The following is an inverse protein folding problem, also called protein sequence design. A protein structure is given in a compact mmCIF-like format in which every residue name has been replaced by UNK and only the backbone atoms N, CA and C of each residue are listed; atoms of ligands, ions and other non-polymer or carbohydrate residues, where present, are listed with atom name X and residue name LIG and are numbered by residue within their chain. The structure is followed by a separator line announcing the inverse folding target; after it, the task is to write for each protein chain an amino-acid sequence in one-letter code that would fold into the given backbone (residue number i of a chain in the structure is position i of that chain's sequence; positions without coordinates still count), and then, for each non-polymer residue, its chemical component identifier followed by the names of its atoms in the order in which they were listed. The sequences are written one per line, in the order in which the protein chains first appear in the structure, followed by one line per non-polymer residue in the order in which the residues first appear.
data_IF_670281208625
#
_entry.id   IF_670281208625
#
_cell.length_a   1.000
_cell.length_b   1.000
_cell.length_c   1.000
_cell.angle_alpha   90.00
_cell.angle_beta   90.00
_cell.angle_gamma   90.00
#
_symmetry.space_group_name_H-M   'P 1'
#
loop_
_entity.id
_entity.type
_entity.pdbx_description
1 polymer ?
#
# COMPACT_ATOMS: atom_id res chain seq x y z
N UNK A 1 4.26 -23.30 32.63
CA UNK A 1 4.65 -22.05 32.09
C UNK A 1 3.64 -21.34 32.07
N UNK A 2 2.96 -20.30 32.79
CA UNK A 2 1.56 -19.67 32.59
C UNK A 2 2.06 -18.21 31.86
N UNK A 3 1.31 -17.75 30.89
CA UNK A 3 0.25 -16.65 30.83
C UNK A 3 1.11 -15.58 30.41
N UNK A 4 1.28 -15.18 29.25
CA UNK A 4 1.95 -13.89 29.06
C UNK A 4 0.69 -13.31 27.74
N UNK A 5 -0.30 -13.58 27.28
CA UNK A 5 -1.46 -13.61 26.20
C UNK A 5 -2.65 -12.21 26.70
N UNK A 6 -2.52 -12.38 27.70
CA UNK A 6 -3.68 -11.27 27.72
C UNK A 6 -3.63 -10.16 28.21
N UNK A 7 -2.17 -9.45 28.22
CA UNK A 7 -2.05 -8.48 28.52
C UNK A 7 -1.72 -6.50 27.06
N UNK A 8 -1.58 -7.77 26.15
CA UNK A 8 -1.81 -7.51 24.59
C UNK A 8 -3.14 -7.02 23.81
N UNK A 9 -3.80 -8.15 23.56
CA UNK A 9 -5.21 -8.36 23.47
C UNK A 9 -6.04 -7.06 24.09
N UNK A 10 -5.86 -6.79 25.48
CA UNK A 10 -6.96 -6.20 26.00
C UNK A 10 -6.33 -4.80 25.61
N UNK A 11 -5.63 -4.37 24.90
CA UNK A 11 -4.62 -2.83 24.80
C UNK A 11 -4.86 -2.56 23.36
N UNK A 12 -5.20 -3.97 22.37
CA UNK A 12 -5.59 -3.67 21.27
C UNK A 12 -7.12 -3.29 20.61
N UNK A 13 -7.70 -3.92 21.62
CA UNK A 13 -9.89 -4.07 21.92
C UNK A 13 -9.50 -2.76 22.36
N UNK A 14 -8.95 -2.06 23.54
CA UNK A 14 -8.69 -0.60 24.13
C UNK A 14 -8.64 0.44 22.59
N UNK A 15 -7.54 0.29 22.00
CA UNK A 15 -6.94 1.01 20.82
C UNK A 15 -8.35 1.01 19.87
N UNK A 16 -8.82 0.22 19.23
CA UNK A 16 -9.49 -0.32 18.77
C UNK A 16 -11.08 0.72 18.78
N UNK A 17 -11.50 0.11 20.05
CA UNK A 17 -12.81 1.03 20.61
C UNK A 17 -12.20 2.39 21.01
N UNK A 18 -11.27 2.86 21.01
CA UNK A 18 -11.37 4.49 21.40
C UNK A 18 -11.27 5.00 19.24
N UNK A 19 -10.53 4.44 18.68
CA UNK A 19 -10.56 5.10 17.14
C UNK A 19 -12.11 4.84 16.92
N UNK A 20 -12.91 3.87 17.19
CA UNK A 20 -14.20 3.62 16.21
C UNK A 20 -15.06 4.72 16.83
N UNK A 21 -14.75 4.93 18.15
CA UNK A 21 -15.38 6.38 19.34
C UNK A 21 -15.03 7.91 18.20
N UNK A 22 -13.79 7.72 17.94
CA UNK A 22 -13.25 9.13 17.86
C UNK A 22 -14.12 9.30 15.81
N UNK A 23 -13.84 7.85 15.61
CA UNK A 23 -15.00 8.24 13.86
C UNK A 23 -16.18 8.75 13.97
N UNK A 24 -16.84 7.51 14.78
CA UNK A 24 -18.28 8.06 15.26
C UNK A 24 -18.55 9.77 15.89
N UNK A 25 -18.13 10.11 16.65
CA UNK A 25 -18.30 11.67 17.08
C UNK A 25 -17.72 12.25 15.91
N UNK A 26 -16.51 12.30 14.83
CA UNK A 26 -16.09 13.20 14.08
C UNK A 26 -17.47 12.94 13.10
N UNK A 27 -18.55 12.34 12.63
CA UNK A 27 -19.32 11.38 11.87
C UNK A 27 -20.36 12.50 12.33
N UNK A 28 -20.47 12.63 13.86
CA UNK A 28 -21.88 13.54 14.50
C UNK A 28 -21.44 14.82 14.22
N UNK A 29 -20.36 15.57 14.22
CA UNK A 29 -20.30 16.56 14.24
C UNK A 29 -20.22 17.19 12.86
N UNK A 30 -19.81 16.82 11.81
CA UNK A 30 -19.70 16.93 10.49
C UNK A 30 -21.33 16.97 9.60
N UNK A 31 -21.79 16.05 10.42
CA UNK A 31 -23.61 15.62 10.37
C UNK A 31 -24.48 16.79 11.17
N UNK A 32 -23.67 17.47 11.85
CA UNK A 32 -24.76 18.55 13.06
C UNK A 32 -24.21 19.66 12.41
N UNK A 33 -23.40 20.41 11.23
CA UNK A 33 -22.64 21.23 10.69
C UNK A 33 -22.95 21.61 9.26
N UNK A 34 -23.78 20.67 8.78
CA UNK A 34 -24.99 20.72 8.04
C UNK A 34 -26.25 21.84 7.94
N UNK A 35 -26.25 22.67 7.53
CA UNK A 35 -27.25 23.84 6.75
C UNK A 35 -28.27 22.75 6.80
N UNK A 36 -29.65 23.08 7.33
CA UNK A 36 -30.84 22.87 7.36
C UNK A 36 -31.37 22.56 5.76
N UNK A 37 -31.64 21.58 4.98
CA UNK A 37 -32.25 21.52 4.02
C UNK A 37 -32.57 22.47 3.60
N UNK A 38 -32.59 23.44 2.69
CA UNK A 38 -33.75 24.59 2.06
C UNK A 38 -34.64 23.75 1.25
N UNK A 39 -36.22 24.37 2.04
CA UNK A 39 -36.95 23.56 0.83
C UNK A 39 -36.62 23.79 -0.84
N UNK A 40 -37.21 22.33 -1.22
CA UNK A 40 -37.24 21.88 -2.01
C UNK A 40 -37.34 23.18 -3.43
N UNK A 41 -36.97 23.93 -3.93
CA UNK A 41 -37.07 24.88 -5.24
C UNK A 41 -37.71 24.19 -6.88
N UNK A 42 -39.11 24.99 -6.55
CA UNK A 42 -39.59 24.32 -7.85
C UNK A 42 -38.97 23.76 -8.82
N UNK A 43 -39.26 23.03 -9.56
CA UNK A 43 -38.45 22.37 -10.60
C UNK A 43 -38.27 23.48 -12.17
N UNK A 44 -36.91 24.04 -12.56
CA UNK A 44 -36.82 24.79 -13.32
C UNK A 44 -37.27 24.54 -14.60
N UNK A 45 -37.97 25.02 -15.41
CA UNK A 45 -38.33 25.13 -16.51
C UNK A 45 -36.93 24.75 -18.10
N UNK A 46 -36.68 23.78 -18.94
CA UNK A 46 -35.79 23.29 -19.56
C UNK A 46 -35.35 24.58 -20.47
N UNK A 47 -34.28 24.94 -20.19
CA UNK A 47 -33.74 26.09 -20.85
C UNK A 47 -31.97 25.52 -21.49
N UNK A 48 -32.33 25.07 -23.08
CA UNK A 48 -31.01 24.30 -23.62
C UNK A 48 -29.99 25.46 -23.72
N UNK A 49 -28.83 24.85 -22.94
CA UNK A 49 -27.39 25.20 -23.29
C UNK A 49 -26.72 25.55 -24.60
N UNK A 50 -26.74 26.45 -25.60
CA UNK A 50 -25.44 26.43 -26.70
C UNK A 50 -24.05 26.25 -25.78
N UNK A 51 -23.24 25.14 -26.48
CA UNK A 51 -22.35 25.27 -25.89
C UNK A 51 -21.25 25.60 -27.65
N UNK A 52 -20.39 26.40 -27.90
CA UNK A 52 -19.13 26.75 -28.33
C UNK A 52 -18.32 25.60 -28.46
N UNK A 53 -17.96 25.47 -29.50
CA UNK A 53 -16.94 24.50 -29.42
C UNK A 53 -15.33 24.90 -29.27
N UNK A 54 -14.49 24.12 -28.76
CA UNK A 54 -13.11 24.57 -28.52
C UNK A 54 -12.24 23.48 -29.23
N UNK A 55 -11.38 23.80 -29.49
CA UNK A 55 -10.42 22.68 -30.50
C UNK A 55 -9.45 21.88 -29.67
N UNK A 56 -9.63 20.57 -29.80
CA UNK A 56 -8.91 19.58 -29.37
C UNK A 56 -6.99 19.69 -29.64
N UNK A 57 -6.55 19.55 -28.95
CA UNK A 57 -5.07 19.42 -29.28
C UNK A 57 -5.49 17.73 -29.18
N UNK A 58 -4.20 17.09 -30.51
CA UNK A 58 -3.86 15.69 -30.31
C UNK A 58 -3.24 15.24 -29.35
N UNK A 59 -3.63 14.14 -28.72
CA UNK A 59 -2.09 13.85 -27.81
C UNK A 59 -1.66 12.56 -28.97
N UNK A 60 -0.17 12.86 -28.45
CA UNK A 60 1.02 11.67 -29.28
C UNK A 60 1.51 10.68 -27.93
N UNK A 61 1.20 9.66 -28.44
CA UNK A 61 1.24 8.42 -27.28
C UNK A 61 3.33 8.34 -27.54
N UNK A 62 4.00 8.34 -26.39
CA UNK A 62 5.57 7.91 -26.18
C UNK A 62 6.05 6.30 -26.10
N UNK A 63 6.46 6.03 -26.82
CA UNK A 63 6.60 4.34 -26.46
C UNK A 63 7.17 3.96 -25.59
N UNK A 64 6.75 2.94 -24.94
CA UNK A 64 7.45 2.49 -23.26
C UNK A 64 8.48 2.16 -23.00
N UNK A 65 9.48 2.54 -21.92
CA UNK A 65 10.79 1.78 -21.85
C UNK A 65 11.02 0.34 -21.51
N UNK A 66 12.44 0.13 -21.83
CA UNK A 66 12.65 -1.30 -21.85
C UNK A 66 12.77 -1.54 -20.09
N UNK A 67 12.33 -3.11 -19.63
CA UNK A 67 12.48 -3.54 -18.37
C UNK A 67 13.84 -3.49 -17.20
N UNK A 68 13.99 -3.36 -16.68
CA UNK A 68 14.85 -3.51 -15.65
C UNK A 68 15.69 -4.76 -15.16
N UNK A 69 16.66 -4.81 -14.51
CA UNK A 69 17.25 -6.23 -14.14
C UNK A 69 17.17 -6.80 -12.71
N UNK A 70 17.45 -7.54 -12.59
CA UNK A 70 16.84 -7.67 -10.74
C UNK A 70 18.58 -7.29 -9.72
N UNK A 71 18.65 -7.06 -8.95
CA UNK A 71 18.88 -6.75 -7.58
C UNK A 71 20.17 -7.30 -7.40
N UNK A 72 21.70 -6.63 -7.17
CA UNK A 72 22.63 -6.96 -6.18
C UNK A 72 22.92 -5.71 -5.68
N UNK A 73 23.40 -6.22 -4.04
CA UNK A 73 24.35 -5.41 -3.48
C UNK A 73 25.56 -5.40 -3.82
N UNK A 74 26.56 -4.27 -3.94
CA UNK A 74 27.81 -4.43 -4.25
C UNK A 74 28.32 -4.65 -2.02
N UNK A 75 29.30 -5.35 -2.23
CA UNK A 75 30.14 -5.71 -1.01
C UNK A 75 31.03 -4.34 -0.34
N UNK A 76 30.90 -3.99 0.72
CA UNK A 76 31.65 -2.75 1.36
C UNK A 76 32.64 -2.86 1.51
N UNK A 77 33.82 -2.52 0.73
CA UNK A 77 35.31 -2.75 1.18
C UNK A 77 35.61 -2.15 2.61
N UNK A 78 36.05 -3.52 2.92
CA UNK A 78 37.29 -3.56 4.02
C UNK A 78 38.31 -3.39 3.53
N UNK A 79 39.44 -2.57 3.38
CA UNK A 79 40.51 -2.16 3.87
C UNK A 79 41.60 -3.22 4.29
N UNK A 80 42.28 -4.25 3.44
CA UNK A 80 43.49 -4.62 4.05
C UNK A 80 44.81 -4.97 2.70
N UNK A 81 45.75 -3.89 2.63
CA UNK A 81 46.34 -4.18 2.13
C UNK A 81 47.23 -5.25 1.93
N UNK A 82 47.49 -6.09 0.93
CA UNK A 82 49.13 -6.64 0.80
C UNK A 82 48.68 -7.54 -1.14
N UNK A 83 49.92 -6.80 -1.36
CA UNK A 83 50.11 -6.91 -3.22
C UNK A 83 50.72 -8.07 -3.88
N UNK A 84 50.16 -8.78 -4.67
CA UNK A 84 50.76 -8.44 -6.28
C UNK A 84 49.65 -8.93 -6.98
N UNK A 85 49.89 -8.38 -8.13
CA UNK A 85 49.78 -8.97 -10.13
C UNK A 85 48.89 -9.83 -10.16
N UNK A 86 47.89 -9.48 -11.34
CA UNK A 86 47.55 -10.12 -12.75
C UNK A 86 46.27 -9.93 -12.96
N UNK A 87 46.55 -9.48 -14.46
CA UNK A 87 45.25 -8.38 -14.95
C UNK A 87 45.09 -9.45 -15.93
N UNK A 88 44.08 -10.17 -16.34
CA UNK A 88 42.79 -10.18 -17.24
C UNK A 88 43.77 -11.55 -18.08
N UNK A 89 42.59 -12.53 -18.72
CA UNK A 89 41.01 -12.30 -18.72
C UNK A 89 40.15 -13.74 -18.81
N UNK A 90 39.28 -13.65 -17.86
CA UNK A 90 37.94 -14.42 -18.06
C UNK A 90 36.79 -13.70 -18.19
N UNK A 91 36.69 -13.46 -19.68
CA UNK A 91 35.54 -12.67 -20.54
C UNK A 91 35.55 -13.53 -21.91
N UNK A 92 35.32 -15.09 -21.40
CA UNK A 92 34.62 -16.55 -22.63
C UNK A 92 33.96 -17.52 -22.05
N UNK A 93 33.22 -17.05 -21.42
CA UNK A 93 32.29 -18.17 -21.12
C UNK A 93 30.90 -17.95 -21.09
N UNK A 94 30.31 -16.75 -21.93
CA UNK A 94 29.04 -16.78 -21.61
C UNK A 94 28.38 -16.43 -23.00
N UNK A 95 29.09 -17.06 -24.34
CA UNK A 95 28.30 -16.94 -25.62
C UNK A 95 28.70 -18.13 -26.53
N UNK A 96 27.95 -19.17 -26.37
CA UNK A 96 27.32 -20.12 -26.99
C UNK A 96 26.56 -21.05 -26.49
N UNK A 97 25.46 -20.79 -26.08
CA UNK A 97 24.22 -21.77 -26.25
C UNK A 97 23.28 -21.24 -26.27
N UNK A 98 22.93 -20.71 -27.47
CA UNK A 98 22.08 -19.75 -28.18
C UNK A 98 21.75 -20.89 -29.65
N UNK A 99 21.35 -22.29 -29.54
CA UNK A 99 20.32 -22.32 -30.85
C UNK A 99 20.04 -24.11 -30.64
N UNK A 100 18.93 -24.52 -30.82
CA UNK A 100 18.14 -25.62 -31.10
C UNK A 100 17.25 -25.86 -30.03
N UNK A 101 15.92 -26.24 -30.20
CA UNK A 101 14.65 -26.13 -29.32
C UNK A 101 13.95 -24.46 -28.28
N UNK A 102 13.10 -24.09 -28.67
CA UNK A 102 11.68 -25.05 -29.78
C UNK A 102 10.57 -25.18 -28.79
N UNK A 103 9.87 -24.36 -28.56
CA UNK A 103 8.24 -24.38 -27.62
C UNK A 103 8.68 -24.55 -25.76
N UNK A 104 8.03 -22.93 -25.70
CA UNK A 104 7.51 -23.04 -24.39
C UNK A 104 7.84 -22.02 -23.43
N UNK A 105 7.41 -20.20 -23.67
CA UNK A 105 6.57 -19.29 -22.60
C UNK A 105 8.32 -18.84 -21.96
N UNK A 106 8.12 -17.17 -22.51
CA UNK A 106 8.97 -16.52 -22.55
C UNK A 106 8.03 -16.07 -20.99
N UNK A 107 8.17 -16.02 -19.66
CA UNK A 107 8.08 -15.48 -18.58
C UNK A 107 8.19 -14.03 -18.22
N UNK A 108 7.66 -13.20 -18.15
CA UNK A 108 7.20 -12.01 -18.11
C UNK A 108 8.01 -11.69 -16.61
N UNK A 109 8.49 -10.26 -17.16
CA UNK A 109 8.67 -9.60 -15.89
C UNK A 109 7.46 -8.89 -14.88
N UNK A 110 6.68 -8.93 -13.89
CA UNK A 110 5.39 -9.40 -13.85
C UNK A 110 5.81 -8.30 -12.16
N UNK A 111 4.94 -7.58 -11.79
CA UNK A 111 4.85 -6.81 -10.95
C UNK A 111 4.92 -6.90 -9.70
N UNK A 112 6.32 -6.22 -8.76
CA UNK A 112 6.41 -7.65 -7.63
C UNK A 112 5.15 -6.62 -6.60
N UNK A 113 4.32 -7.23 -6.60
CA UNK A 113 2.88 -7.11 -5.49
C UNK A 113 2.14 -8.02 -5.70
N UNK A 114 1.43 -8.02 -4.59
CA UNK A 114 0.44 -9.30 -4.32
C UNK A 114 -0.20 -9.28 -5.56
N UNK A 115 -0.58 -10.43 -6.16
CA UNK A 115 -1.32 -10.71 -7.89
C UNK A 115 -2.40 -11.30 -6.99
N UNK A 116 -3.57 -10.89 -6.49
CA UNK A 116 -4.62 -12.06 -6.41
C UNK A 116 -4.97 -12.36 -7.33
N UNK A 117 -5.22 -13.48 -7.85
CA UNK A 117 -5.98 -14.19 -8.37
C UNK A 117 -7.88 -14.10 -8.02
N UNK A 118 -8.07 -13.07 -7.79
CA UNK A 118 -9.49 -13.01 -7.50
C UNK A 118 -10.87 -12.50 -9.05
N UNK A 119 -11.58 -13.98 -9.21
CA UNK A 119 -12.88 -14.01 -9.94
C UNK A 119 -14.04 -15.04 -9.71
N UNK A 120 -14.97 -15.13 -9.36
CA UNK A 120 -15.73 -14.10 -9.72
C UNK A 120 -16.87 -14.15 -8.76
N UNK A 121 -16.59 -12.85 -7.66
CA UNK A 121 -17.98 -11.88 -7.72
C UNK A 121 -19.09 -12.13 -6.67
N UNK A 122 -19.66 -13.55 -6.88
CA UNK A 122 -20.98 -13.46 -6.46
C UNK A 122 -20.66 -14.25 -4.74
N UNK A 123 -20.05 -15.15 -4.63
CA UNK A 123 -19.59 -15.54 -2.98
C UNK A 123 -19.62 -14.56 -2.04
N UNK A 124 -18.24 -13.66 -2.53
CA UNK A 124 -17.19 -12.70 -2.27
C UNK A 124 -18.37 -11.39 -1.51
N UNK A 125 -19.98 -11.41 -2.29
CA UNK A 125 -20.19 -10.41 -1.82
C UNK A 125 -21.60 -10.44 -1.00
N UNK A 126 -22.00 -12.02 -0.89
CA UNK A 126 -23.06 -12.94 -0.40
C UNK A 126 -22.83 -12.57 1.32
N UNK A 127 -23.58 -11.67 2.29
CA UNK A 127 -23.41 -11.83 3.55
C UNK A 127 -22.08 -10.78 3.61
N UNK A 128 -21.67 -9.92 2.83
CA UNK A 128 -20.84 -8.87 3.43
C UNK A 128 -20.99 -7.49 4.17
N UNK A 129 -20.47 -7.95 5.11
CA UNK A 129 -20.92 -6.50 5.85
C UNK A 129 -20.01 -5.37 5.81
N UNK A 130 -20.25 -4.16 5.86
CA UNK A 130 -19.43 -2.86 6.10
C UNK A 130 -18.27 -3.18 7.08
N UNK A 131 -16.83 -2.56 6.96
CA UNK A 131 -16.38 -2.33 8.06
C UNK A 131 -16.20 -1.53 9.45
N UNK A 132 -16.17 -1.97 10.70
CA UNK A 132 -17.17 -1.34 11.23
C UNK A 132 -16.32 0.26 11.60
N UNK A 133 -17.43 0.68 11.65
CA UNK A 133 -17.27 2.78 11.89
C UNK A 133 -17.28 2.50 10.07
N UNK A 134 -17.54 2.31 9.11
CA UNK A 134 -18.28 2.78 7.62
C UNK A 134 -18.88 3.46 7.89
N UNK A 135 -19.17 4.70 6.92
CA UNK A 135 -20.17 5.69 6.88
C UNK A 135 -20.61 5.93 5.54
N UNK A 136 -21.61 7.14 5.58
CA UNK A 136 -21.86 7.33 3.92
C UNK A 136 -20.85 8.26 3.51
N UNK A 137 -20.10 8.65 4.01
CA UNK A 137 -19.23 9.72 3.38
C UNK A 137 -17.93 9.75 3.39
N UNK A 138 -16.78 10.04 2.90
CA UNK A 138 -15.44 9.87 3.23
C UNK A 138 -14.93 10.49 4.79
N UNK A 139 -14.69 9.52 5.63
CA UNK A 139 -14.27 9.58 7.26
C UNK A 139 -12.77 10.50 7.27
N UNK A 140 -12.59 11.29 6.32
CA UNK A 140 -11.27 12.15 6.15
C UNK A 140 -11.53 12.83 4.71
N UNK A 141 -10.33 13.63 5.03
CA UNK A 141 -9.83 14.34 3.72
C UNK A 141 -8.32 14.69 3.15
N UNK A 142 -8.01 14.13 2.07
CA UNK A 142 -6.52 14.78 1.66
C UNK A 142 -6.30 16.03 1.91
N UNK A 143 -4.92 16.01 2.05
CA UNK A 143 -4.24 17.78 1.98
C UNK A 143 -4.77 18.78 0.20
N UNK A 144 -5.59 19.55 -0.06
CA UNK A 144 -5.68 20.15 -0.56
C UNK A 144 -4.46 21.28 -1.60
N UNK A 145 -3.54 21.39 -0.52
CA UNK A 145 -2.08 21.96 -0.76
C UNK A 145 -1.19 21.01 -1.01
N UNK A 146 -1.51 20.18 -1.83
CA UNK A 146 -0.21 19.53 -2.77
C UNK A 146 0.28 19.73 -3.55
N UNK A 147 1.91 19.69 -3.68
CA UNK A 147 2.66 19.95 -5.22
C UNK A 147 1.91 19.33 -6.42
N UNK A 148 2.39 20.67 -7.11
CA UNK A 148 2.05 20.08 -8.56
C UNK A 148 3.46 19.04 -8.78
N UNK A 149 3.07 17.65 -9.08
CA UNK A 149 3.77 16.98 -9.60
C UNK A 149 3.63 15.77 -10.15
N UNK A 150 4.43 14.93 -11.24
CA UNK A 150 3.68 14.16 -11.97
C UNK A 150 4.57 12.94 -11.50
N UNK A 151 5.84 12.97 -10.47
CA UNK A 151 6.68 12.20 -10.44
C UNK A 151 5.87 10.98 -9.59
N UNK A 152 4.47 10.71 -9.84
CA UNK A 152 4.36 8.94 -8.95
C UNK A 152 3.01 8.24 -10.16
N UNK A 153 3.50 7.16 -9.91
CA UNK A 153 1.96 6.45 -10.74
C UNK A 153 1.22 5.78 -9.45
N UNK A 154 -0.02 5.06 -10.38
CA UNK A 154 -0.38 4.38 -9.23
C UNK A 154 -0.40 2.33 -9.60
N UNK A 155 -0.32 1.70 -8.67
CA UNK A 155 -0.13 0.29 -9.04
C UNK A 155 -1.08 0.15 -9.91
N UNK A 156 -2.67 0.27 -10.20
CA UNK A 156 -3.72 -0.02 -10.92
C UNK A 156 -4.45 1.25 -11.20
N UNK A 157 -5.14 0.97 -12.16
CA UNK A 157 -6.22 2.24 -12.71
C UNK A 157 -7.60 1.37 -13.01
N UNK A 158 -8.42 1.96 -13.11
CA UNK A 158 -9.66 1.49 -13.38
C UNK A 158 -9.70 1.28 -15.11
N UNK A 159 -10.05 0.35 -15.32
CA UNK A 159 -9.88 -0.02 -16.76
C UNK A 159 -10.39 0.90 -17.88
N UNK A 160 -11.55 2.08 -17.00
CA UNK A 160 -12.25 2.70 -18.43
C UNK A 160 -12.19 3.89 -18.31
N UNK A 161 -11.75 4.59 -16.55
CA UNK A 161 -11.10 6.26 -16.61
C UNK A 161 -9.99 6.81 -16.74
N UNK A 162 -9.15 5.57 -16.13
CA UNK A 162 -7.56 5.79 -15.95
C UNK A 162 -7.22 6.39 -14.62
N UNK A 163 -8.89 6.49 -13.87
CA UNK A 163 -8.75 7.04 -12.33
C UNK A 163 -8.01 5.87 -11.83
N UNK A 164 -7.13 5.85 -10.55
CA UNK A 164 -6.87 4.66 -9.59
C UNK A 164 -7.14 3.75 -8.69
N UNK A 165 -6.98 2.99 -8.67
CA UNK A 165 -8.09 1.48 -7.77
C UNK A 165 -7.85 2.21 -6.01
N UNK A 166 -8.51 2.58 -5.44
CA UNK A 166 -8.44 2.81 -3.91
C UNK A 166 -9.05 2.18 -3.31
N UNK A 167 -8.94 2.25 -2.12
CA UNK A 167 -9.14 1.73 -0.72
C UNK A 167 -11.08 2.96 -0.56
N UNK A 168 -12.03 1.78 -0.49
CA UNK A 168 -13.33 2.81 0.13
C UNK A 168 -12.71 4.17 1.01
N UNK A 169 -12.70 5.06 0.78
CA UNK A 169 -12.45 6.40 2.00
C UNK A 169 -13.80 6.69 2.73
N UNK A 170 -14.93 5.67 2.82
CA UNK A 170 -15.86 5.75 3.87
C UNK A 170 -16.35 4.56 4.80
N UNK A 171 -15.11 3.93 4.18
CA UNK A 171 -14.77 2.76 5.65
C UNK A 171 -13.58 3.03 6.57
N UNK A 172 -12.92 2.70 7.41
CA UNK A 172 -11.73 2.39 8.05
C UNK A 172 -11.28 1.59 7.25
N UNK A 173 -10.11 1.72 7.09
CA UNK A 173 -8.61 0.39 7.35
C UNK A 173 -8.05 -0.19 8.43
N UNK A 174 -9.27 -1.35 8.50
CA UNK A 174 -9.00 -2.17 9.52
C UNK A 174 -7.19 -2.94 9.09
N UNK A 175 -6.56 -3.31 10.69
CA UNK A 175 -5.53 -3.99 10.33
C UNK A 175 -5.21 -4.67 11.39
N UNK A 176 -4.74 -5.77 11.09
CA UNK A 176 -3.87 -6.74 12.67
C UNK A 176 -2.85 -6.76 12.05
N UNK A 177 -1.86 -6.74 13.45
CA UNK A 177 -0.45 -7.08 13.36
C UNK A 177 0.37 -8.32 13.97
N UNK A 178 1.04 -9.24 13.15
CA UNK A 178 2.07 -10.31 13.54
C UNK A 178 3.01 -9.39 14.27
N UNK A 179 3.27 -9.94 15.45
CA UNK A 179 4.60 -9.28 16.45
C UNK A 179 5.79 -10.62 15.83
N UNK A 180 5.71 -11.84 15.22
CA UNK A 180 6.75 -12.51 15.46
C UNK A 180 8.30 -12.52 15.91
N UNK A 181 8.70 -11.50 14.72
CA UNK A 181 10.26 -10.68 14.84
C UNK A 181 10.14 -9.38 15.20
N UNK A 182 8.80 -8.70 15.76
CA UNK A 182 8.84 -7.28 16.30
C UNK A 182 10.28 -7.19 17.36
N UNK A 183 10.69 -6.14 17.02
CA UNK A 183 11.46 -5.73 18.33
C UNK A 183 11.37 -4.83 18.83
N UNK A 184 11.55 -3.97 19.73
CA UNK A 184 11.57 -2.65 20.82
C UNK A 184 11.18 -1.22 20.15
N UNK A 185 10.61 -0.88 19.59
CA UNK A 185 10.54 0.72 19.27
C UNK A 185 9.62 0.68 17.78
N UNK A 186 9.72 -0.75 17.20
CA UNK A 186 9.45 -1.06 15.71
C UNK A 186 7.82 -0.89 15.60
N UNK A 187 6.50 -1.04 16.64
CA UNK A 187 5.73 -0.59 16.68
C UNK A 187 5.73 0.85 16.93
N UNK A 188 6.34 2.19 17.43
CA UNK A 188 6.41 3.01 17.57
C UNK A 188 6.61 4.05 16.14
N UNK A 189 7.26 3.44 15.47
CA UNK A 189 7.47 3.56 13.67
C UNK A 189 6.31 2.78 12.69
N UNK A 190 5.43 2.04 13.17
CA UNK A 190 4.72 1.64 12.38
C UNK A 190 3.22 2.50 12.89
N UNK A 191 3.17 2.83 13.65
CA UNK A 191 1.91 3.90 14.38
C UNK A 191 2.74 5.37 13.72
N UNK A 192 3.83 5.66 13.59
CA UNK A 192 4.23 7.25 12.91
C UNK A 192 4.13 7.03 11.45
N UNK A 193 4.03 5.70 10.91
CA UNK A 193 4.13 5.83 9.55
C UNK A 193 2.66 5.51 9.09
N UNK A 194 2.09 5.21 9.74
CA UNK A 194 0.20 4.93 9.37
C UNK A 194 0.02 6.36 9.61
N UNK A 195 0.20 7.15 10.28
CA UNK A 195 -0.10 8.43 10.96
C UNK A 195 0.27 9.50 9.63
N UNK A 196 1.49 9.06 9.09
CA UNK A 196 1.83 9.49 7.62
C UNK A 196 0.98 9.63 6.64
N UNK A 197 0.62 8.41 6.32
CA UNK A 197 -0.49 7.87 5.13
C UNK A 197 -1.94 8.26 5.64
N UNK A 198 -2.19 8.40 6.60
CA UNK A 198 -3.45 9.26 6.86
C UNK A 198 -3.73 10.42 6.56
N UNK A 199 -2.49 10.99 6.98
CA UNK A 199 -2.15 12.73 6.98
C UNK A 199 -1.95 12.73 5.18
N UNK A 200 -1.53 11.71 4.57
CA UNK A 200 -1.18 12.15 3.50
C UNK A 200 -2.50 11.98 2.12
N UNK A 201 -3.23 10.79 2.84
CA UNK A 201 -4.85 10.38 2.01
C UNK A 201 -5.89 10.88 2.28
N UNK A 202 -6.05 11.30 3.64
CA UNK A 202 -7.33 10.63 4.69
C UNK A 202 -7.98 9.67 4.77
N UNK A 203 -7.32 8.60 4.45
CA UNK A 203 -7.95 7.53 4.46
C UNK A 203 -7.43 7.17 6.15
N UNK A 204 -8.21 6.49 6.71
CA UNK A 204 -8.33 6.30 8.72
C UNK A 204 -8.22 4.62 8.80
N UNK A 205 -6.98 4.71 9.52
CA UNK A 205 -6.94 3.37 9.74
C UNK A 205 -7.60 3.06 11.33
N UNK A 206 -7.64 1.52 11.72
CA UNK A 206 -8.03 0.71 12.89
C UNK A 206 -6.81 -0.40 13.19
N UNK A 207 -6.51 -0.24 14.28
CA UNK A 207 -5.81 -1.06 14.90
C UNK A 207 -6.50 -2.16 15.61
N UNK A 208 -6.66 -3.54 15.00
CA UNK A 208 -7.57 -4.25 15.55
C UNK A 208 -6.69 -5.50 16.61
N UNK A 209 -5.88 -5.25 16.51
CA UNK A 209 -4.55 -5.70 17.94
C UNK A 209 -3.75 -6.72 16.95
N UNK A 210 -3.45 -7.57 17.83
CA UNK A 210 -2.26 -8.58 17.51
C UNK A 210 -2.53 -10.06 16.76
N UNK A 211 -2.28 -10.64 15.79
CA UNK A 211 -2.60 -11.82 15.26
C UNK A 211 -1.50 -12.66 15.28
N UNK A 212 -1.71 -13.79 15.30
CA UNK A 212 -1.02 -15.20 14.99
C UNK A 212 -0.82 -15.52 13.72
N UNK A 213 -1.49 -14.66 12.09
CA UNK A 213 -1.89 -14.77 10.97
C UNK A 213 -0.14 -14.65 9.93
N UNK A 214 0.31 -15.62 9.55
CA UNK A 214 1.25 -15.55 8.86
C UNK A 214 0.81 -14.73 7.25
N UNK A 215 2.25 -13.82 7.10
CA UNK A 215 1.95 -13.50 5.22
C UNK A 215 2.32 -14.74 4.42
N UNK A 216 1.00 -15.18 3.74
CA UNK A 216 0.79 -15.67 2.29
C UNK A 216 0.54 -15.97 1.05
N UNK A 217 1.12 -15.68 -0.35
CA UNK A 217 1.18 -15.01 -1.41
C UNK A 217 -0.22 -14.89 -1.80
N UNK A 218 -1.17 -15.64 -1.74
CA UNK A 218 -2.36 -15.05 -2.31
C UNK A 218 -3.55 -15.43 -1.16
N UNK A 219 -3.32 -14.87 -0.21
CA UNK A 219 -4.02 -14.26 0.54
C UNK A 219 -5.37 -13.31 0.32
N UNK A 220 -6.75 -14.29 0.71
CA UNK A 220 -8.55 -14.46 0.42
C UNK A 220 -8.57 -12.79 0.89
N UNK A 221 -9.71 -12.29 0.23
CA UNK A 221 -9.57 -10.91 0.79
C UNK A 221 -10.97 -11.30 1.99
N UNK A 222 -11.20 -12.73 1.89
CA UNK A 222 -12.13 -12.83 2.91
C UNK A 222 -11.82 -13.92 3.71
N UNK A 223 -11.67 -14.12 5.26
CA UNK A 223 -11.36 -15.09 6.09
C UNK A 223 -12.87 -15.35 7.24
N UNK A 224 -13.73 -15.90 6.47
CA UNK A 224 -14.94 -15.94 8.18
C UNK A 224 -15.17 -16.02 9.10
N UNK A 225 -14.14 -17.33 8.93
CA UNK A 225 -14.06 -18.00 9.72
C UNK A 225 -13.28 -17.60 11.42
N UNK A 226 -12.27 -16.33 10.78
CA UNK A 226 -10.94 -16.04 11.14
C UNK A 226 -10.97 -14.26 11.98
N UNK A 227 -11.32 -13.58 10.85
CA UNK A 227 -12.14 -12.61 10.88
C UNK A 227 -13.60 -11.95 10.44
N UNK A 228 -14.69 -12.99 10.96
CA UNK A 228 -16.03 -12.58 10.61
C UNK A 228 -16.47 -11.98 8.98
N UNK A 229 -18.04 -11.55 9.20
CA UNK A 229 -18.27 -10.83 8.05
C UNK A 229 -17.88 -10.11 7.32
N UNK A 230 -16.80 -9.09 7.53
CA UNK A 230 -16.00 -8.34 6.62
C UNK A 230 -15.15 -8.96 6.04
N UNK A 231 -14.34 -7.67 5.28
CA UNK A 231 -13.00 -7.89 5.00
C UNK A 231 -12.07 -8.39 5.68
N UNK A 232 -11.09 -9.25 5.11
CA UNK A 232 -10.26 -9.65 5.82
C UNK A 232 -9.04 -8.26 6.60
N UNK A 233 -9.18 -7.84 7.51
CA UNK A 233 -8.01 -6.79 7.88
C UNK A 233 -7.10 -6.85 6.96
N UNK A 234 -6.38 -5.48 6.69
CA UNK A 234 -4.74 -5.55 6.50
C UNK A 234 -4.08 -6.42 7.36
N UNK A 235 -3.13 -7.28 6.76
CA UNK A 235 -2.41 -7.97 7.28
C UNK A 235 -1.01 -7.31 8.00
N UNK A 236 -0.17 -6.58 8.79
CA UNK A 236 1.29 -5.68 8.98
C UNK A 236 1.88 -7.10 9.60
N UNK A 237 2.64 -7.40 8.96
CA UNK A 237 3.49 -8.68 9.31
C UNK A 237 5.01 -8.85 9.95
N UNK A 238 5.52 -8.36 10.89
CA UNK A 238 6.83 -8.54 11.12
C UNK A 238 7.42 -10.09 11.40
N UNK A 239 7.68 -10.48 10.20
CA UNK A 239 8.01 -11.78 9.81
C UNK A 239 9.85 -11.92 9.33
N UNK A 240 10.26 -13.15 8.84
CA UNK A 240 11.17 -13.29 7.93
C UNK A 240 11.21 -13.90 7.40
N UNK A 241 12.56 -14.67 6.45
CA UNK A 241 12.37 -15.82 5.30
C UNK A 241 11.73 -17.48 5.78
N UNK A 242 12.15 -17.14 6.80
CA UNK A 242 11.74 -18.58 7.64
C UNK A 242 10.63 -18.95 7.46
N UNK A 243 9.50 -18.15 7.67
CA UNK A 243 8.24 -17.66 7.89
C UNK A 243 7.19 -17.86 6.52
N UNK A 244 8.23 -16.90 5.63
CA UNK A 244 7.60 -16.18 4.56
C UNK A 244 8.33 -16.44 3.50
N UNK A 245 8.64 -17.54 2.54
CA UNK A 245 9.78 -17.05 1.67
C UNK A 245 9.68 -15.57 0.54
N UNK A 246 8.83 -15.03 0.78
CA UNK A 246 8.91 -14.10 -0.13
C UNK A 246 9.64 -12.80 0.34
N UNK A 247 10.45 -12.73 1.37
CA UNK A 247 11.49 -12.34 2.06
C UNK A 247 12.95 -12.47 2.23
N UNK A 248 13.01 -13.51 1.35
CA UNK A 248 14.09 -13.96 0.95
C UNK A 248 14.73 -13.16 -0.43
N UNK A 249 16.06 -13.34 -0.25
CA UNK A 249 16.97 -12.29 -1.08
C UNK A 249 17.32 -11.05 -0.91
N UNK A 250 17.13 -10.83 0.37
CA UNK A 250 17.32 -9.08 0.66
C UNK A 250 16.31 -8.30 0.59
N UNK A 251 15.09 -9.07 0.82
CA UNK A 251 13.72 -7.83 0.50
C UNK A 251 13.70 -7.66 1.82
N UNK A 252 13.31 -6.27 2.19
CA UNK A 252 13.35 -5.98 3.58
C UNK A 252 11.74 -5.86 3.94
N UNK A 253 10.60 -5.61 2.83
CA UNK A 253 9.57 -5.45 2.77
C UNK A 253 8.50 -5.67 2.25
N UNK A 254 7.98 -5.69 2.15
CA UNK A 254 6.50 -6.37 0.46
C UNK A 254 5.07 -5.71 1.22
N UNK A 255 4.94 -4.93 0.40
CA UNK A 255 3.35 -4.25 0.79
C UNK A 255 2.90 -4.48 -0.73
N UNK A 256 1.09 -4.60 -0.54
CA UNK A 256 0.24 -4.36 -1.36
C UNK A 256 -1.08 -4.68 -1.05
N UNK A 257 -2.09 -5.02 -1.96
CA UNK A 257 -3.37 -4.96 -1.24
C UNK A 257 -4.51 -5.93 -2.59
N UNK A 258 -5.24 -6.71 -1.79
CA UNK A 258 -6.27 -7.46 -2.16
C UNK A 258 -6.83 -6.49 -2.96
N UNK A 259 -7.69 -7.04 -4.12
CA UNK A 259 -8.54 -6.03 -4.88
C UNK A 259 -9.25 -7.08 -5.23
N UNK A 260 -10.95 -6.11 -5.56
CA UNK A 260 -12.29 -6.88 -5.75
C UNK A 260 -12.67 -5.92 -7.42
N UNK A 261 -13.80 -6.54 -8.03
CA UNK A 261 -14.42 -5.95 -9.15
C UNK A 261 -15.60 -6.27 -8.69
N UNK A 262 -16.55 -5.03 -8.22
CA UNK A 262 -17.94 -4.80 -8.28
C UNK A 262 -18.83 -4.08 -9.23
N UNK A 263 -19.37 -4.65 -10.12
CA UNK A 263 -19.80 -4.21 -11.63
C UNK A 263 -18.74 -3.85 -12.40
N UNK A 264 -18.64 -2.44 -12.42
CA UNK A 264 -17.78 -2.06 -13.44
C UNK A 264 -16.07 -0.86 -12.99
N UNK A 265 -16.34 -1.12 -11.65
CA UNK A 265 -15.47 -0.39 -10.83
C UNK A 265 -14.82 -1.59 -9.93
N UNK A 266 -13.18 -0.82 -9.30
CA UNK A 266 -12.91 -2.16 -8.47
C UNK A 266 -12.28 -1.25 -7.29
N UNK A 267 -11.75 -2.02 -6.51
CA UNK A 267 -12.01 -1.40 -5.25
C UNK A 267 -10.19 -2.41 -4.31
N UNK A 268 -9.91 -1.30 -3.86
CA UNK A 268 -8.50 -2.23 -2.87
C UNK A 268 -9.45 -2.55 -1.50
N UNK A 269 -9.56 -3.80 -0.66
CA UNK A 269 -10.60 -4.26 0.38
C UNK A 269 -9.87 -4.91 1.49
N UNK A 270 -8.33 -5.41 1.22
CA UNK A 270 -7.87 -6.24 1.98
C UNK A 270 -6.95 -6.10 1.83
N UNK A 271 -5.26 -6.34 2.25
CA UNK A 271 -3.77 -6.44 1.94
C UNK A 271 -3.09 -7.20 2.92
N UNK A 272 -1.76 -6.64 2.50
CA UNK A 272 -0.56 -7.36 3.53
C UNK A 272 0.42 -5.93 3.51
N UNK A 273 1.50 -6.25 4.63
CA UNK A 273 2.40 -5.45 4.53
C UNK A 273 3.64 -6.31 5.54
N UNK A 274 4.18 -6.99 5.02
CA UNK A 274 5.45 -7.92 5.63
C UNK A 274 6.78 -7.49 5.85
N UNK A 275 7.34 -7.68 6.31
CA UNK A 275 8.63 -6.83 7.02
C UNK A 275 9.33 -8.17 7.57
N UNK A 276 10.89 -7.69 6.82
CA UNK A 276 11.96 -8.72 7.49
C UNK A 276 12.29 -7.78 9.02
N UNK A 277 11.89 -8.12 10.24
CA UNK A 277 11.85 -8.17 11.24
C UNK A 277 13.72 -8.40 11.72
N UNK A 278 14.35 -9.40 11.24
CA UNK A 278 15.86 -9.23 11.80
C UNK A 278 16.62 -7.94 11.00
N UNK A 279 16.19 -7.61 9.47
CA UNK A 279 16.68 -6.36 8.88
C UNK A 279 16.37 -5.28 8.86
N UNK A 280 15.12 -4.75 9.75
CA UNK A 280 14.86 -3.72 9.65
C UNK A 280 15.87 -3.59 11.40
N UNK A 281 15.75 -4.14 12.03
CA UNK A 281 16.21 -4.08 13.34
C UNK A 281 18.02 -4.32 13.41
N UNK A 282 18.55 -3.90 12.25
CA UNK A 282 19.67 -3.82 12.05
C UNK A 282 20.22 -2.06 11.47
N UNK A 283 18.82 -1.94 10.69
CA UNK A 283 18.04 -0.69 9.98
C UNK A 283 18.37 0.15 11.19
N UNK A 284 17.42 0.04 11.86
CA UNK A 284 16.62 0.44 13.26
C UNK A 284 18.12 0.89 14.47
N UNK A 285 19.56 0.20 14.34
CA UNK A 285 20.48 0.37 15.44
C UNK A 285 21.20 1.10 14.79
N UNK A 286 21.11 2.13 13.33
CA UNK A 286 21.89 2.78 12.59
C UNK A 286 21.77 3.84 13.16
N UNK A 287 23.17 5.28 13.09
CA UNK A 287 22.13 6.75 13.21
C UNK A 287 21.36 7.32 12.33
N UNK A 288 20.16 7.76 12.55
CA UNK A 288 19.13 7.51 12.26
C UNK A 288 18.09 6.65 11.71
N UNK A 289 18.48 5.69 12.22
CA UNK A 289 17.43 4.35 12.35
C UNK A 289 16.07 4.17 12.41
N UNK A 290 15.49 4.91 13.30
CA UNK A 290 14.18 4.81 13.58
C UNK A 290 13.60 5.68 12.47
N UNK A 291 14.29 6.98 11.85
CA UNK A 291 13.10 7.41 10.80
C UNK A 291 13.45 6.81 9.28
N UNK A 292 14.76 5.59 9.57
CA UNK A 292 14.85 5.05 8.56
C UNK A 292 13.73 3.77 8.35
N UNK A 293 13.34 2.84 9.53
CA UNK A 293 12.55 1.87 9.52
C UNK A 293 11.08 2.36 9.17
N UNK A 294 11.09 3.99 9.80
CA UNK A 294 9.43 4.26 9.14
C UNK A 294 9.19 4.59 8.10
N UNK A 295 10.05 5.11 7.59
CA UNK A 295 10.83 5.44 5.56
C UNK A 295 10.33 4.06 4.73
N UNK A 296 10.72 2.95 5.09
CA UNK A 296 10.74 1.47 5.00
C UNK A 296 9.51 1.23 4.91
N UNK A 297 8.62 1.01 6.16
CA UNK A 297 7.35 0.94 6.80
C UNK A 297 6.26 2.02 5.87
N UNK A 298 6.80 3.14 5.84
CA UNK A 298 6.01 3.85 4.65
C UNK A 298 6.00 3.46 3.21
N UNK A 299 7.28 2.86 2.86
CA UNK A 299 7.07 2.72 1.30
C UNK A 299 6.11 1.20 1.01
N UNK A 300 6.02 0.67 1.96
CA UNK A 300 5.09 -0.71 1.86
C UNK A 300 3.62 -0.41 2.27
N UNK A 301 3.36 1.08 2.89
CA UNK A 301 2.42 0.97 2.86
C UNK A 301 1.30 2.25 2.19
N UNK A 302 2.40 2.90 0.96
CA UNK A 302 1.77 3.46 0.04
C UNK A 302 1.45 2.29 -0.94
N UNK A 303 2.44 1.39 -0.93
CA UNK A 303 1.95 0.23 -2.21
C UNK A 303 0.50 -0.34 -1.78
N UNK A 304 0.72 -0.61 -0.19
CA UNK A 304 -1.00 -0.65 0.43
C UNK A 304 -2.17 0.10 -0.32
N UNK A 305 -1.69 1.72 0.04
CA UNK A 305 -2.90 2.11 -0.45
C UNK A 305 -2.89 2.38 -1.97
N UNK A 306 -2.18 2.20 -2.91
CA UNK A 306 -2.20 2.04 -4.39
C UNK A 306 -1.17 2.47 -5.04
N UNK A 307 0.04 2.91 -4.15
CA UNK A 307 0.77 3.82 -4.98
C UNK A 307 2.16 2.37 -5.71
N UNK A 308 2.25 3.32 -7.35
CA UNK A 308 3.22 2.03 -7.73
C UNK A 308 4.83 2.76 -7.67
N UNK A 309 6.03 2.04 -7.63
CA UNK A 309 7.17 2.39 -7.39
C UNK A 309 7.77 3.40 -8.68
N UNK A 310 8.32 4.59 -8.41
CA UNK A 310 8.91 5.43 -9.19
C UNK A 310 10.71 6.09 -9.59
N UNK A 311 11.15 6.14 -10.18
CA UNK A 311 12.49 6.67 -10.96
C UNK A 311 12.59 7.66 -9.88
N UNK A 312 12.30 8.64 -9.06
CA UNK A 312 12.95 9.65 -8.85
C UNK A 312 13.60 9.70 -7.80
N UNK A 313 14.50 9.87 -7.12
CA UNK A 313 15.50 9.91 -6.17
C UNK A 313 15.11 10.51 -4.43
N UNK A 314 13.77 11.52 -4.86
CA UNK A 314 13.15 12.49 -3.99
C UNK A 314 12.09 11.85 -3.37
N UNK A 315 11.69 10.85 -3.80
CA UNK A 315 10.13 10.22 -3.35
C UNK A 315 10.63 8.88 -2.56
N UNK A 316 9.82 8.43 -1.34
CA UNK A 316 9.63 7.11 -0.86
C UNK A 316 9.55 6.09 -2.05
N UNK A 317 9.05 6.20 -2.79
CA UNK A 317 8.16 5.10 -3.57
C UNK A 317 9.26 5.27 -4.55
N UNK A 318 10.78 5.58 -4.71
CA UNK A 318 11.79 4.81 -5.18
C UNK A 318 11.87 3.26 -4.92
N UNK A 319 12.27 2.12 -5.56
CA UNK A 319 12.57 0.92 -4.95
C UNK A 319 13.78 0.40 -4.47
N UNK A 320 14.96 1.47 -4.63
CA UNK A 320 16.15 1.57 -3.79
C UNK A 320 15.99 2.72 -2.78
N UNK A 321 16.08 2.04 -1.39
CA UNK A 321 15.65 2.97 -0.18
C UNK A 321 17.18 4.20 -0.26
N UNK A 322 17.13 4.56 -0.57
CA UNK A 322 17.88 6.30 0.00
C UNK A 322 17.75 6.58 1.64
N UNK A 323 19.10 6.10 2.05
CA UNK A 323 19.47 6.56 4.00
C UNK A 323 18.89 8.01 4.13
N UNK A 324 18.71 9.03 2.93
CA UNK A 324 18.23 10.21 3.25
C UNK A 324 17.30 10.53 3.60
N UNK A 325 16.46 9.49 2.46
CA UNK A 325 14.66 10.39 2.56
C UNK A 325 14.00 9.77 3.41
N UNK A 326 13.44 10.13 4.25
CA UNK A 326 12.62 10.00 5.14
C UNK A 326 11.43 10.62 5.62
N UNK A 327 10.55 11.12 4.92
CA UNK A 327 9.87 12.01 4.65
C UNK A 327 9.09 12.03 3.09
N UNK A 328 8.00 11.70 2.91
CA UNK A 328 7.23 12.06 1.34
C UNK A 328 7.73 13.03 0.53
N UNK A 329 8.24 12.67 -0.37
CA UNK A 329 8.67 13.37 -1.59
C UNK A 329 6.96 14.18 -2.44
N UNK A 330 7.80 15.34 -3.23
CA UNK A 330 6.51 15.91 -4.18
C UNK A 330 5.36 14.80 -4.67
N UNK A 331 6.03 14.26 -5.49
CA UNK A 331 5.32 13.06 -6.21
C UNK A 331 4.49 11.95 -5.54
N UNK A 332 4.91 11.43 -3.85
CA UNK A 332 4.22 10.71 -3.16
C UNK A 332 3.11 11.34 -2.49
N UNK A 333 3.51 12.15 -2.02
CA UNK A 333 2.24 13.21 -1.28
C UNK A 333 1.12 13.47 -2.16
N UNK A 334 1.54 13.81 -3.79
CA UNK A 334 0.38 14.12 -5.13
C UNK A 334 -0.30 13.44 -5.46
N UNK A 335 0.32 11.74 -5.30
CA UNK A 335 -0.36 10.49 -5.40
C UNK A 335 -1.26 9.95 -4.43
N UNK A 336 -0.44 10.15 -3.32
CA UNK A 336 -1.35 9.71 -1.99
C UNK A 336 -2.82 10.69 -1.70
N UNK A 337 -2.65 11.60 -2.14
CA UNK A 337 -3.85 12.85 -1.91
C UNK A 337 -5.25 12.26 -2.99
N UNK A 338 -4.45 12.01 -4.09
CA UNK A 338 -5.39 11.39 -5.29
C UNK A 338 -6.12 9.79 -4.57
N UNK A 339 -4.97 9.02 -4.52
CA UNK A 339 -5.49 7.73 -3.58
C UNK A 339 -6.61 7.84 -2.55
N UNK A 340 -6.93 8.70 -2.01
CA UNK A 340 -7.44 9.46 -0.83
C UNK A 340 -9.46 9.63 -1.18
N UNK A 341 -9.15 10.01 -2.85
CA UNK A 341 -10.39 10.66 -2.98
C UNK A 341 -11.23 9.71 -4.14
N UNK A 342 -11.00 8.30 -3.39
CA UNK A 342 -11.96 6.99 -4.35
C UNK A 342 -13.05 7.56 -3.82
N UNK A 343 -13.82 6.41 -4.75
CA UNK A 343 -15.31 6.23 -4.28
C UNK A 343 -15.93 5.73 -3.32
N UNK A 344 -17.00 5.92 -2.70
CA UNK A 344 -17.59 5.09 -1.44
C UNK A 344 -18.22 3.89 -1.91
N UNK A 345 -17.81 2.77 -1.62
CA UNK A 345 -17.94 1.04 -1.42
C UNK A 345 -19.70 0.94 -0.87
N UNK A 346 -20.48 0.16 -1.82
CA UNK A 346 -21.75 -0.33 -1.23
C UNK A 346 -21.93 -1.73 -0.64
N UNK A 347 -21.91 -2.07 0.47
CA UNK A 347 -21.62 -3.43 1.14
C UNK A 347 -22.85 -4.49 0.74
#
# INVERSE_FOLDING_TARGET
MKGRSGRGADKGDERMQRRLREIAERAEREGRDLPPMPPRAPDPTPHRPTYAPQPSRAYVPSAPPPPPSPFLVPPTKRRLQLRWLFVGPVLLIFLTTQIVSGIGRIGGDGPQGWTSKADPRAELAANLVAPAGAASSPLGRPPTNVPRADTYIFMRQQPRTGEPVTYDPCAPIHYVVNDRTAFDGVRDELDAAIDQVEKATGLVFVDDGSTDEAPIADRAPRNQRHYGKSWSPVLVAFSDSKEYDGLDGGIIGLGGSVRISQGDQQWYVSGQAAFDGPELRRVYRTSNGPAQVRAIIMHELGHLVGLGHVSNRREIMKPVTSRKITTWGPGDRAGLARLGLGNCMTY
#
